data_IF_830098198194
#
_entry.id   IF_830098198194
#
_cell.length_a   1.000
_cell.length_b   1.000
_cell.length_c   1.000
_cell.angle_alpha   90.00
_cell.angle_beta   90.00
_cell.angle_gamma   90.00
#
_symmetry.space_group_name_H-M   'P 1'
#
loop_
_entity.id
_entity.type
_entity.pdbx_description
1 polymer ?
#
# COMPACT_ATOMS: atom_id res chain seq x y z
N UNK A 1 -69.07 95.12 1.82
CA UNK A 1 -69.90 94.30 0.40
C UNK A 1 -70.43 92.96 1.00
N UNK A 2 -71.44 92.31 1.24
CA UNK A 2 -71.89 91.06 2.17
C UNK A 2 -71.79 89.81 1.48
N UNK A 3 -71.58 88.68 1.79
CA UNK A 3 -72.19 87.04 2.18
C UNK A 3 -71.54 86.04 1.04
N UNK A 4 -71.43 84.87 2.33
CA UNK A 4 -71.37 83.35 1.25
C UNK A 4 -70.13 82.95 0.58
N UNK A 5 -69.24 81.84 1.00
CA UNK A 5 -69.50 80.84 2.42
C UNK A 5 -69.39 79.39 1.58
N UNK A 6 -68.65 78.50 2.45
CA UNK A 6 -68.82 76.92 2.34
C UNK A 6 -67.90 76.41 3.57
N UNK A 7 -68.76 75.70 3.98
CA UNK A 7 -68.50 74.80 4.73
C UNK A 7 -67.86 73.23 4.56
N UNK A 8 -66.61 72.83 4.90
CA UNK A 8 -66.14 71.48 4.70
C UNK A 8 -65.55 71.02 6.16
N UNK A 9 -66.58 69.94 6.96
CA UNK A 9 -65.76 69.33 8.31
C UNK A 9 -64.95 68.25 8.41
N UNK A 10 -63.94 67.90 8.82
CA UNK A 10 -63.54 66.75 10.19
C UNK A 10 -62.08 66.81 10.48
N UNK A 11 -61.58 66.31 11.52
CA UNK A 11 -61.14 66.77 12.34
C UNK A 11 -60.32 64.88 12.63
N UNK A 12 -59.98 64.57 13.85
CA UNK A 12 -58.22 64.52 14.07
C UNK A 12 -57.63 63.10 14.08
N UNK A 13 -56.48 62.88 14.39
CA UNK A 13 -56.30 62.35 15.39
C UNK A 13 -54.14 61.98 15.26
N UNK A 14 -53.78 61.92 16.50
CA UNK A 14 -51.85 61.54 16.73
C UNK A 14 -51.91 60.11 17.21
N UNK A 15 -51.21 58.92 16.84
CA UNK A 15 -51.10 57.92 17.23
C UNK A 15 -49.78 57.86 16.95
N UNK A 16 -48.99 57.25 18.06
CA UNK A 16 -47.37 56.89 18.44
C UNK A 16 -47.83 55.68 18.56
N UNK A 17 -47.40 54.14 17.57
CA UNK A 17 -47.11 53.27 17.86
C UNK A 17 -45.63 52.03 17.22
N UNK A 18 -44.79 51.96 17.92
CA UNK A 18 -43.59 51.19 17.42
C UNK A 18 -44.21 49.78 16.54
N UNK A 19 -43.77 49.88 15.42
CA UNK A 19 -43.57 48.26 15.13
C UNK A 19 -42.12 47.77 14.49
N UNK A 20 -41.72 46.71 14.98
CA UNK A 20 -40.45 46.46 14.48
C UNK A 20 -39.86 46.74 13.39
N UNK A 21 -38.59 47.19 13.39
CA UNK A 21 -37.29 46.63 12.39
C UNK A 21 -37.48 44.88 12.47
N UNK A 22 -37.77 44.07 10.96
CA UNK A 22 -37.37 42.88 11.29
C UNK A 22 -36.50 42.94 9.77
N UNK A 23 -35.32 42.88 10.34
CA UNK A 23 -34.06 42.45 9.37
C UNK A 23 -34.09 41.14 8.46
N UNK A 24 -34.20 40.98 7.37
CA UNK A 24 -34.28 40.25 6.35
C UNK A 24 -33.07 39.02 5.72
N UNK A 25 -32.16 39.62 6.97
CA UNK A 25 -30.72 38.80 6.49
C UNK A 25 -30.20 37.55 7.14
N UNK A 26 -31.07 36.84 7.75
CA UNK A 26 -30.65 35.31 8.26
C UNK A 26 -31.29 34.61 7.49
N UNK A 27 -31.62 34.48 5.87
CA UNK A 27 -32.43 33.70 5.29
C UNK A 27 -32.01 33.23 3.78
N UNK A 28 -30.78 33.75 3.43
CA UNK A 28 -29.88 33.51 2.44
C UNK A 28 -28.84 31.95 2.65
N UNK A 29 -28.64 32.36 4.12
CA UNK A 29 -27.37 31.42 3.96
C UNK A 29 -28.03 29.76 4.67
N UNK A 30 -29.48 30.10 4.60
CA UNK A 30 -29.96 28.28 4.58
C UNK A 30 -30.45 27.84 2.95
N UNK A 31 -30.75 28.14 2.53
CA UNK A 31 -31.10 28.41 0.83
C UNK A 31 -30.02 27.68 0.44
N UNK A 32 -28.85 28.10 0.20
CA UNK A 32 -27.52 27.36 -0.44
C UNK A 32 -26.88 26.32 -0.04
N UNK A 33 -27.25 25.90 1.53
CA UNK A 33 -26.86 24.96 2.20
C UNK A 33 -27.64 23.69 1.93
N UNK A 34 -28.70 23.66 1.69
CA UNK A 34 -29.86 22.37 1.25
C UNK A 34 -28.98 21.70 0.58
N UNK A 35 -29.04 22.29 -0.90
CA UNK A 35 -28.69 20.97 -2.07
C UNK A 35 -27.28 20.88 -1.53
N UNK A 36 -26.33 21.68 -1.40
CA UNK A 36 -25.18 21.00 -1.69
C UNK A 36 -25.11 19.80 -0.04
N UNK A 37 -26.19 19.82 0.74
CA UNK A 37 -25.95 18.94 2.04
C UNK A 37 -26.31 17.86 1.41
N UNK A 38 -27.19 17.73 0.81
CA UNK A 38 -28.13 16.57 -0.41
C UNK A 38 -26.73 16.36 -1.60
N UNK A 39 -26.16 16.75 -2.05
CA UNK A 39 -25.62 16.41 -2.67
C UNK A 39 -24.07 15.58 -2.20
N UNK A 40 -23.55 16.41 -1.38
CA UNK A 40 -22.22 15.91 -0.53
C UNK A 40 -22.46 14.66 0.22
N UNK A 41 -24.03 14.25 0.41
CA UNK A 41 -24.53 12.80 1.55
C UNK A 41 -24.59 11.86 0.57
N UNK A 42 -25.33 11.77 -1.07
CA UNK A 42 -24.90 11.11 -2.07
C UNK A 42 -23.48 10.42 -2.25
N UNK A 43 -23.10 11.33 -2.75
CA UNK A 43 -21.72 11.21 -3.17
C UNK A 43 -20.80 10.53 -2.04
N UNK A 44 -21.16 10.86 -0.98
CA UNK A 44 -20.30 10.25 0.00
C UNK A 44 -21.20 8.56 0.19
N UNK A 45 -22.62 8.37 0.44
CA UNK A 45 -23.16 7.37 0.15
C UNK A 45 -22.63 6.52 -0.83
N UNK A 46 -21.79 7.07 -2.26
CA UNK A 46 -21.60 6.44 -3.47
C UNK A 46 -20.23 6.13 -3.69
N UNK A 47 -19.69 6.93 -2.93
CA UNK A 47 -17.88 6.30 -2.11
C UNK A 47 -18.19 5.40 -1.40
N UNK A 48 -18.78 5.30 -0.34
CA UNK A 48 -18.78 3.66 0.88
C UNK A 48 -19.73 2.40 -0.01
N UNK A 49 -20.35 2.79 -1.17
CA UNK A 49 -20.97 1.57 -1.70
C UNK A 49 -20.23 0.86 -2.59
N UNK A 50 -19.00 1.90 -3.28
CA UNK A 50 -18.22 1.75 -4.14
C UNK A 50 -16.84 0.96 -3.01
N UNK A 51 -16.71 1.48 -2.39
CA UNK A 51 -15.67 0.91 -1.36
C UNK A 51 -16.18 -0.38 -0.71
N UNK A 52 -17.67 -0.93 -0.29
CA UNK A 52 -18.15 -1.88 0.12
C UNK A 52 -17.66 -3.15 -1.03
N UNK A 53 -18.31 -2.63 -2.31
CA UNK A 53 -18.13 -3.81 -3.68
C UNK A 53 -17.09 -4.11 -4.04
N UNK A 54 -16.01 -2.78 -3.56
CA UNK A 54 -14.34 -2.97 -3.52
C UNK A 54 -13.88 -4.23 -3.04
N UNK A 55 -14.16 -3.87 -1.80
CA UNK A 55 -13.70 -5.08 -0.34
C UNK A 55 -14.75 -5.91 -0.19
N UNK A 56 -15.81 -6.43 -0.72
CA UNK A 56 -16.27 -7.55 -0.75
C UNK A 56 -15.73 -8.33 -2.29
N UNK A 57 -15.11 -7.61 -3.42
CA UNK A 57 -14.37 -7.93 -4.44
C UNK A 57 -13.40 -9.04 -4.00
N UNK A 58 -12.60 -7.94 -2.70
CA UNK A 58 -11.35 -8.44 -2.99
C UNK A 58 -11.22 -9.68 -1.81
N UNK A 59 -12.46 -10.13 -1.09
CA UNK A 59 -12.44 -11.18 -0.34
C UNK A 59 -12.95 -12.15 -1.02
N UNK A 60 -13.83 -11.96 -1.81
CA UNK A 60 -14.54 -12.87 -3.09
C UNK A 60 -13.35 -13.52 -4.16
N UNK A 61 -12.40 -12.88 -4.72
CA UNK A 61 -11.68 -13.14 -5.34
C UNK A 61 -10.18 -13.90 -5.05
N UNK A 62 -10.34 -13.63 -3.63
CA UNK A 62 -9.28 -13.62 -3.29
C UNK A 62 -7.96 -12.71 -2.66
N UNK A 63 -7.70 -12.31 -1.85
CA UNK A 63 -6.08 -11.32 -1.52
C UNK A 63 -4.99 -11.36 -2.81
N UNK A 64 -4.44 -12.57 -2.57
CA UNK A 64 -3.83 -12.76 -3.79
C UNK A 64 -3.80 -12.71 -4.71
N UNK A 65 -4.82 -12.88 -5.13
CA UNK A 65 -5.45 -12.52 -6.84
C UNK A 65 -5.46 -11.17 -7.26
N UNK A 66 -5.87 -10.51 -6.03
CA UNK A 66 -6.73 -9.27 -6.29
C UNK A 66 -5.36 -8.26 -6.72
N UNK A 67 -4.01 -9.00 -5.82
CA UNK A 67 -2.87 -8.18 -6.26
C UNK A 67 -2.31 -8.74 -7.48
N UNK A 68 -2.08 -9.66 -7.60
CA UNK A 68 -1.60 -10.17 -8.92
C UNK A 68 -2.48 -9.14 -10.32
N UNK A 69 -4.29 -9.15 -10.13
CA UNK A 69 -4.81 -8.60 -11.29
C UNK A 69 -4.75 -6.85 -11.67
N UNK A 70 -3.47 -6.26 -10.11
CA UNK A 70 -3.37 -5.04 -9.94
C UNK A 70 -2.19 -4.33 -10.57
N UNK A 71 -0.68 -5.88 -10.22
CA UNK A 71 0.54 -5.74 -10.39
C UNK A 71 0.69 -6.25 -11.40
N UNK A 72 -0.03 -7.54 -11.77
CA UNK A 72 0.95 -8.39 -12.24
C UNK A 72 1.22 -9.61 -11.32
N UNK A 73 1.90 -10.64 -12.37
CA UNK A 73 2.74 -11.68 -11.42
C UNK A 73 3.53 -11.15 -10.18
N UNK A 74 4.06 -11.72 -9.36
CA UNK A 74 5.30 -11.29 -8.77
C UNK A 74 6.50 -12.07 -8.69
N UNK A 75 6.26 -12.87 -9.26
CA UNK A 75 7.50 -13.52 -9.74
C UNK A 75 7.51 -13.50 -11.79
N UNK A 76 8.87 -12.38 -11.51
CA UNK A 76 9.16 -11.12 -12.41
C UNK A 76 10.45 -11.93 -13.11
N UNK A 77 10.75 -13.23 -12.59
CA UNK A 77 12.33 -13.58 -13.43
C UNK A 77 13.10 -14.14 -12.28
N UNK A 78 14.38 -14.49 -12.61
CA UNK A 78 15.71 -14.60 -11.67
C UNK A 78 16.26 -12.99 -11.63
N UNK A 79 16.79 -12.79 -10.18
CA UNK A 79 17.50 -11.45 -9.89
C UNK A 79 18.73 -11.68 -10.50
N UNK A 80 19.66 -10.56 -11.26
CA UNK A 80 20.57 -10.43 -11.69
C UNK A 80 21.70 -9.91 -10.89
N UNK A 81 21.80 -10.59 -10.06
CA UNK A 81 23.15 -10.20 -8.69
C UNK A 81 24.64 -9.57 -9.66
N UNK A 82 25.01 -9.79 -11.02
CA UNK A 82 26.01 -8.79 -11.60
C UNK A 82 25.99 -7.61 -12.23
N UNK A 83 24.46 -7.02 -12.09
CA UNK A 83 24.07 -5.74 -12.32
C UNK A 83 23.69 -4.83 -11.15
N UNK A 84 24.17 -5.65 -10.04
CA UNK A 84 23.48 -5.62 -8.48
C UNK A 84 22.20 -4.09 -8.38
N UNK A 85 21.44 -4.36 -9.22
CA UNK A 85 19.94 -3.44 -9.28
C UNK A 85 19.40 -3.11 -8.08
N UNK A 86 19.24 -2.59 -6.74
CA UNK A 86 18.15 -2.49 -6.05
C UNK A 86 17.44 -1.67 -6.43
N UNK A 87 16.45 -1.55 -5.21
CA UNK A 87 15.37 -0.86 -5.35
C UNK A 87 15.27 0.53 -5.03
N UNK A 88 14.58 1.49 -6.01
CA UNK A 88 14.66 2.76 -5.92
C UNK A 88 14.12 2.93 -4.80
N UNK A 89 13.53 2.31 -3.98
CA UNK A 89 12.70 2.75 -2.65
C UNK A 89 13.45 1.62 -1.60
N UNK A 90 12.78 1.94 -0.07
CA UNK A 90 13.28 1.39 1.00
C UNK A 90 12.16 0.00 0.83
N UNK A 91 12.32 -0.82 -0.02
CA UNK A 91 11.52 -1.81 0.25
C UNK A 91 11.96 -2.92 -0.11
N UNK A 92 13.41 -3.49 -0.11
CA UNK A 92 14.23 -4.59 -0.74
C UNK A 92 15.10 -4.63 0.65
N UNK A 93 16.06 -5.74 0.48
CA UNK A 93 16.95 -6.56 1.31
C UNK A 93 17.96 -6.95 0.74
N UNK A 94 19.38 -7.28 0.14
CA UNK A 94 20.23 -7.27 -0.17
C UNK A 94 21.22 -8.07 0.91
N UNK A 95 21.17 -9.62 1.15
CA UNK A 95 22.55 -10.01 1.67
C UNK A 95 23.61 -11.28 0.84
N UNK A 96 24.65 -10.95 1.30
CA UNK A 96 25.85 -11.36 0.33
C UNK A 96 27.31 -12.24 1.04
N UNK A 97 27.60 -13.00 0.39
CA UNK A 97 28.76 -13.70 0.69
C UNK A 97 30.01 -12.68 0.30
N UNK A 98 31.03 -12.39 1.24
CA UNK A 98 31.87 -11.51 0.75
C UNK A 98 32.38 -11.62 -0.77
N UNK A 99 31.85 -10.27 -1.31
CA UNK A 99 33.34 -10.46 -2.58
C UNK A 99 31.77 -10.36 -4.17
N UNK A 100 30.79 -10.61 -3.43
CA UNK A 100 29.82 -11.26 -4.64
C UNK A 100 28.77 -10.05 -4.81
N UNK A 101 28.74 -8.87 -3.85
CA UNK A 101 27.31 -8.31 -4.24
C UNK A 101 28.22 -6.85 -3.74
N UNK A 102 27.90 -5.60 -4.36
CA UNK A 102 28.39 -4.36 -3.93
C UNK A 102 27.20 -4.01 -2.76
N UNK A 103 27.88 -3.08 -1.85
CA UNK A 103 26.26 -2.86 -0.41
C UNK A 103 25.73 -3.52 0.10
N UNK A 104 25.61 -5.06 0.40
CA UNK A 104 24.83 -5.42 0.85
C UNK A 104 24.28 -5.11 2.26
N UNK A 105 23.33 -5.42 3.01
CA UNK A 105 23.02 -4.92 3.78
C UNK A 105 23.54 -5.61 5.19
N UNK A 106 23.35 -6.85 4.51
CA UNK A 106 24.87 -7.94 5.75
C UNK A 106 25.37 -8.58 4.35
N UNK A 107 26.48 -9.05 5.59
CA UNK A 107 27.31 -10.90 4.65
C UNK A 107 26.58 -11.86 5.27
N UNK A 108 26.96 -13.01 4.54
CA UNK A 108 26.58 -14.62 4.72
C UNK A 108 28.28 -15.17 5.05
N UNK A 109 28.86 -15.86 5.67
CA UNK A 109 29.71 -16.40 5.29
C UNK A 109 29.40 -17.41 4.61
N UNK A 110 30.72 -17.67 3.38
CA UNK A 110 30.67 -18.88 2.78
C UNK A 110 30.93 -20.25 3.62
N UNK A 111 30.09 -21.29 2.82
CA UNK A 111 30.01 -22.60 3.55
C UNK A 111 30.64 -23.72 2.49
N UNK A 112 31.13 -25.17 2.79
CA UNK A 112 32.18 -26.17 2.15
C UNK A 112 30.91 -26.73 1.50
N UNK A 113 29.76 -26.59 1.14
CA UNK A 113 28.79 -27.53 0.70
C UNK A 113 28.55 -27.41 -0.74
N UNK A 114 27.91 -28.26 -1.83
CA UNK A 114 28.30 -27.53 -2.71
C UNK A 114 27.08 -26.66 -2.99
N UNK A 115 26.78 -26.01 -4.02
CA UNK A 115 25.65 -24.59 -4.26
C UNK A 115 24.49 -25.21 -4.48
N UNK A 116 24.15 -26.07 -5.04
CA UNK A 116 22.70 -26.95 -4.95
C UNK A 116 22.13 -27.44 -3.56
N UNK A 117 23.01 -28.12 -2.66
CA UNK A 117 23.32 -28.67 -1.61
C UNK A 117 22.71 -27.07 -0.86
N UNK A 118 23.49 -26.29 -0.60
CA UNK A 118 23.22 -24.82 0.19
C UNK A 118 21.93 -24.42 -0.46
N UNK A 119 21.27 -24.46 -1.62
CA UNK A 119 20.19 -23.80 -2.14
C UNK A 119 19.28 -24.79 -1.35
N UNK A 120 19.22 -26.26 -1.40
CA UNK A 120 18.14 -26.82 -0.66
C UNK A 120 18.48 -26.23 0.48
N UNK A 121 19.14 -26.89 1.67
CA UNK A 121 18.60 -26.43 2.94
C UNK A 121 18.48 -24.86 3.37
N UNK A 122 18.61 -23.84 2.08
CA UNK A 122 17.91 -22.61 2.27
C UNK A 122 16.57 -22.53 2.26
N UNK A 123 16.00 -23.25 1.30
CA UNK A 123 14.63 -23.80 0.44
C UNK A 123 13.66 -24.16 1.62
N UNK A 124 14.58 -25.54 2.28
CA UNK A 124 13.83 -25.88 3.27
C UNK A 124 13.41 -25.30 5.00
N UNK A 125 14.39 -24.26 4.79
CA UNK A 125 14.63 -23.27 6.18
C UNK A 125 13.32 -22.26 6.14
N UNK A 126 13.59 -21.88 4.64
CA UNK A 126 12.71 -20.97 4.25
C UNK A 126 11.24 -21.66 4.44
N UNK A 127 10.92 -22.91 3.94
CA UNK A 127 9.80 -23.27 4.38
C UNK A 127 9.39 -23.34 5.65
N UNK A 128 10.01 -23.53 6.50
CA UNK A 128 9.76 -23.82 7.97
C UNK A 128 9.80 -22.61 8.23
N UNK A 129 10.45 -21.22 7.95
CA UNK A 129 10.50 -19.56 8.94
C UNK A 129 9.56 -18.99 8.46
N UNK A 130 8.89 -19.20 7.16
CA UNK A 130 8.00 -18.41 6.64
C UNK A 130 6.90 -19.52 6.06
N UNK A 131 5.59 -19.93 6.55
CA UNK A 131 4.97 -20.86 6.14
C UNK A 131 3.84 -19.76 4.89
N UNK A 132 4.37 -19.19 4.35
CA UNK A 132 3.37 -18.37 3.20
C UNK A 132 4.29 -18.46 2.32
N UNK A 133 5.30 -19.16 2.05
CA UNK A 133 6.34 -18.82 1.02
C UNK A 133 6.27 -20.12 0.53
N UNK A 134 6.04 -19.51 -0.98
CA UNK A 134 5.99 -20.57 -2.18
C UNK A 134 7.10 -20.85 -3.14
N UNK A 135 7.40 -21.70 -3.47
CA UNK A 135 8.70 -21.95 -4.65
C UNK A 135 7.90 -21.81 -5.98
N UNK A 136 8.67 -20.67 -6.74
CA UNK A 136 8.20 -20.36 -8.21
C UNK A 136 9.42 -20.80 -9.58
N UNK A 137 9.97 -21.41 -9.18
CA UNK A 137 10.87 -21.53 -10.39
C UNK A 137 10.67 -23.17 -10.89
N UNK A 138 11.06 -23.71 -11.72
CA UNK A 138 10.88 -25.21 -12.31
C UNK A 138 12.13 -25.81 -11.82
N UNK A 139 13.07 -25.26 -11.06
CA UNK A 139 14.01 -26.11 -10.70
C UNK A 139 15.14 -26.60 -11.79
N UNK A 140 15.30 -26.10 -12.78
CA UNK A 140 16.33 -26.41 -13.72
C UNK A 140 17.43 -26.20 -13.50
N UNK A 141 17.60 -25.28 -12.85
CA UNK A 141 19.02 -24.12 -11.88
C UNK A 141 19.01 -24.73 -10.69
N UNK A 142 19.54 -25.83 -9.87
CA UNK A 142 19.88 -26.46 -8.64
C UNK A 142 20.65 -24.68 -7.47
N UNK A 143 21.06 -24.41 -8.03
CA UNK A 143 22.07 -23.42 -7.49
C UNK A 143 21.18 -22.10 -7.59
N UNK A 144 20.10 -22.33 -7.61
CA UNK A 144 19.23 -21.23 -7.89
C UNK A 144 17.68 -21.51 -7.59
N UNK A 145 17.76 -20.35 -6.81
CA UNK A 145 15.57 -20.18 -6.36
C UNK A 145 14.83 -19.35 -5.89
N UNK A 146 13.65 -19.63 -6.91
CA UNK A 146 12.69 -18.19 -6.82
C UNK A 146 11.86 -18.81 -5.41
N UNK A 147 11.11 -18.03 -4.70
CA UNK A 147 10.12 -18.01 -4.14
C UNK A 147 9.11 -16.86 -4.21
N UNK A 148 7.82 -16.58 -3.69
CA UNK A 148 6.58 -15.68 -3.23
C UNK A 148 6.56 -16.07 -1.96
N UNK A 149 5.81 -14.98 -1.20
CA UNK A 149 5.81 -15.02 -0.01
C UNK A 149 4.92 -13.22 0.04
N UNK A 150 3.78 -13.82 0.91
CA UNK A 150 2.68 -12.74 0.84
C UNK A 150 2.71 -12.12 2.46
N UNK A 151 2.51 -11.02 2.50
CA UNK A 151 2.13 -10.63 4.52
C UNK A 151 0.94 -11.02 4.62
N UNK A 152 1.32 -11.12 6.38
CA UNK A 152 0.21 -12.09 7.16
C UNK A 152 -1.35 -11.35 6.97
N UNK A 153 -1.99 -10.42 7.02
CA UNK A 153 -2.67 -9.55 7.13
C UNK A 153 -2.97 -9.26 5.85
N UNK A 154 -2.58 -8.23 4.46
CA UNK A 154 -2.99 -7.99 3.12
C UNK A 154 -2.41 -8.71 2.56
N UNK A 155 -1.79 -9.52 2.62
CA UNK A 155 -1.43 -10.74 1.60
C UNK A 155 0.01 -10.26 0.15
N UNK A 156 -0.03 -8.85 1.01
CA UNK A 156 0.73 -8.41 -0.20
C UNK A 156 2.13 -9.48 -0.36
N UNK A 157 2.37 -9.17 -2.07
CA UNK A 157 3.65 -9.91 -2.87
C UNK A 157 4.69 -9.37 -2.23
N UNK A 158 5.97 -10.43 -2.18
CA UNK A 158 7.03 -10.26 -1.88
C UNK A 158 7.80 -11.50 -2.63
N UNK A 159 8.80 -10.90 -3.55
CA UNK A 159 10.33 -11.64 -3.45
C UNK A 159 10.82 -11.91 -3.01
N UNK A 160 11.40 -13.21 -3.14
CA UNK A 160 12.54 -13.71 -2.33
C UNK A 160 13.79 -14.57 -3.99
N UNK A 161 14.95 -14.40 -3.47
CA UNK A 161 15.42 -14.79 -4.72
C UNK A 161 16.89 -15.32 -4.37
N UNK A 162 17.36 -16.99 -4.77
CA UNK A 162 18.88 -17.21 -4.19
C UNK A 162 19.21 -17.66 -4.84
N UNK A 163 20.56 -17.20 -4.89
CA UNK A 163 21.92 -17.88 -5.65
C UNK A 163 22.90 -18.12 -5.00
N UNK A 164 23.25 -19.31 -5.05
CA UNK A 164 24.87 -20.14 -4.94
C UNK A 164 26.08 -20.31 -5.97
N UNK A 165 26.93 -19.65 -5.55
CA UNK A 165 28.17 -20.11 -7.08
C UNK A 165 29.42 -20.37 -5.69
N UNK A 166 30.04 -20.86 -6.31
CA UNK A 166 31.61 -21.46 -5.88
C UNK A 166 32.28 -20.23 -6.11
N UNK A 167 32.95 -19.83 -4.89
CA UNK A 167 34.09 -19.09 -5.01
C UNK A 167 35.33 -19.38 -5.46
N UNK A 168 36.16 -18.68 -5.53
CA UNK A 168 37.56 -18.85 -5.90
C UNK A 168 38.46 -19.48 -5.07
N UNK A 169 38.35 -19.50 -3.67
CA UNK A 169 38.61 -20.42 -2.31
C UNK A 169 38.10 -21.67 -2.73
N UNK A 170 37.09 -22.02 -3.21
CA UNK A 170 36.53 -23.60 -3.44
C UNK A 170 35.10 -23.19 -2.61
N UNK A 171 35.12 -22.56 -1.71
CA UNK A 171 33.36 -22.82 -0.99
C UNK A 171 32.35 -22.10 -1.60
N UNK A 172 31.61 -22.34 -0.96
CA UNK A 172 30.07 -21.69 -1.93
C UNK A 172 29.37 -20.76 -1.38
N UNK A 173 29.76 -19.70 -2.24
CA UNK A 173 29.05 -18.68 -1.33
C UNK A 173 27.61 -18.40 -1.89
N UNK A 174 27.09 -17.57 -1.18
CA UNK A 174 25.42 -17.26 -1.45
C UNK A 174 25.18 -15.24 -1.75
N UNK A 175 24.20 -15.42 -2.48
CA UNK A 175 23.46 -13.96 -2.83
C UNK A 175 22.31 -14.07 -2.39
N UNK A 176 21.44 -13.46 -1.64
CA UNK A 176 20.13 -13.30 -1.31
C UNK A 176 19.41 -12.19 -1.18
N UNK A 177 18.37 -11.76 -2.43
CA UNK A 177 17.43 -10.62 -2.45
C UNK A 177 16.32 -11.23 -2.28
N UNK A 178 15.67 -10.06 -1.29
CA UNK A 178 13.83 -9.81 -0.74
C UNK A 178 13.64 -8.40 -1.41
N UNK A 179 12.33 -8.13 -2.08
CA UNK A 179 11.95 -7.20 -1.94
C UNK A 179 10.23 -7.00 -2.04
N UNK A 180 9.44 -6.24 -1.73
CA UNK A 180 8.24 -6.04 -1.99
C UNK A 180 7.67 -5.62 -3.22
N UNK A 181 7.00 -6.12 -4.13
CA UNK A 181 6.41 -5.91 -5.54
C UNK A 181 5.24 -4.46 -5.26
N UNK A 182 4.52 -4.33 -4.18
CA UNK A 182 4.21 -3.04 -3.99
C UNK A 182 5.14 -2.69 -3.07
N UNK A 183 4.05 -0.93 -3.39
CA UNK A 183 4.91 -0.06 -1.95
C UNK A 183 5.78 0.39 -1.99
N UNK A 184 6.50 1.86 -1.55
CA UNK A 184 8.06 2.42 -1.14
C UNK A 184 8.17 1.76 0.29
N UNK A 185 7.80 1.26 1.00
CA UNK A 185 8.33 0.20 2.30
C UNK A 185 7.96 -0.44 2.46
N UNK A 186 8.63 -1.85 3.42
CA UNK A 186 8.49 -2.73 3.90
C UNK A 186 8.22 -2.70 5.55
N UNK A 187 8.81 -1.53 6.16
CA UNK A 187 8.94 -1.99 7.29
C UNK A 187 10.54 -2.41 8.05
N UNK A 188 10.95 -2.82 6.95
CA UNK A 188 12.47 -4.01 7.33
C UNK A 188 12.11 -5.06 7.07
N UNK A 189 10.96 -5.66 6.20
CA UNK A 189 10.11 -7.17 6.62
C UNK A 189 11.16 -8.12 5.73
N UNK A 190 11.26 -7.39 5.13
CA UNK A 190 12.12 -8.29 3.87
C UNK A 190 13.53 -8.31 4.37
N UNK A 191 14.34 -7.54 4.94
CA UNK A 191 15.52 -7.89 5.59
C UNK A 191 15.45 -8.80 7.07
N UNK A 192 13.93 -8.46 7.40
CA UNK A 192 14.07 -9.26 8.79
C UNK A 192 13.92 -10.95 8.34
N UNK A 193 13.41 -11.02 7.29
CA UNK A 193 13.00 -12.40 6.68
C UNK A 193 14.38 -13.03 6.41
N UNK A 194 15.23 -12.27 5.50
CA UNK A 194 16.36 -12.71 5.16
C UNK A 194 17.79 -13.00 6.57
N UNK A 195 17.43 -12.39 7.52
CA UNK A 195 17.90 -12.82 9.05
C UNK A 195 17.90 -13.63 9.44
N UNK A 196 15.98 -13.92 9.57
CA UNK A 196 15.85 -15.19 9.58
C UNK A 196 16.56 -16.18 9.32
N UNK A 197 16.41 -16.57 7.76
CA UNK A 197 16.70 -17.41 6.85
C UNK A 197 18.26 -17.44 7.04
N UNK A 198 19.30 -16.69 7.25
CA UNK A 198 20.51 -16.75 7.75
C UNK A 198 20.82 -17.44 9.30
N UNK A 199 19.43 -17.14 10.08
CA UNK A 199 19.85 -17.09 11.45
C UNK A 199 20.96 -18.61 11.55
N UNK A 200 22.21 -18.77 12.45
CA UNK A 200 22.47 -20.15 13.00
C UNK A 200 21.24 -20.71 13.80
N UNK A 201 21.21 -21.83 14.26
CA UNK A 201 20.61 -22.77 14.48
C UNK A 201 21.45 -22.44 16.15
#
# INVERSE_FOLDING_TARGET
>A
MQCCGYRGHLTPSNEFLHILLVSPERDNDRRLKGPITIMLKTILLGVVALIGVALLAFVLIGRERSWEMIAGPADGGQHDFTDGKRSPTANDALACSPGLCTEPDFTIAPVNEAPADVIEQLSQRLAATDPRSRRVDDGTNPAKARFVTYSALMRFPDVIHLEAVTMADGRTGVMAYSRAQLGKSDFGKNRARLEALFAQP
#
